data_IF_349473273133
#
_entry.id   IF_349473273133
#
_cell.length_a   1.000
_cell.length_b   1.000
_cell.length_c   1.000
_cell.angle_alpha   90.00
_cell.angle_beta   90.00
_cell.angle_gamma   90.00
#
_symmetry.space_group_name_H-M   'P 1'
#
loop_
_entity.id
_entity.type
_entity.pdbx_description
1 polymer ?
#
# COMPACT_ATOMS: atom_id res chain seq x y z
N UNK A 1 21.64 -16.67 4.42
CA UNK A 1 20.96 -17.06 4.89
C UNK A 1 20.43 -17.18 4.78
N UNK A 2 20.59 -16.95 4.59
CA UNK A 2 20.26 -17.57 4.67
C UNK A 2 19.36 -17.75 4.62
N UNK A 3 19.53 -16.68 4.56
CA UNK A 3 19.28 -17.81 4.29
C UNK A 3 18.32 -18.04 3.69
N UNK A 4 18.50 -17.76 3.28
CA UNK A 4 17.64 -18.29 3.43
C UNK A 4 17.13 -18.65 3.32
N UNK A 5 17.15 -18.46 4.13
CA UNK A 5 16.77 -19.09 3.62
C UNK A 5 15.84 -19.12 4.26
N UNK A 6 15.89 -18.77 4.64
CA UNK A 6 15.17 -18.83 4.42
C UNK A 6 14.76 -19.08 4.57
N UNK A 7 14.94 -18.96 4.18
CA UNK A 7 13.93 -18.98 4.26
C UNK A 7 13.39 -19.21 4.43
N UNK A 8 13.07 -19.67 4.12
CA UNK A 8 12.24 -20.02 3.44
C UNK A 8 11.48 -20.59 4.50
N UNK A 9 11.04 -20.24 5.25
CA UNK A 9 10.45 -20.18 6.02
C UNK A 9 10.27 -20.27 6.34
N UNK A 10 9.87 -19.85 6.69
CA UNK A 10 9.81 -19.27 6.96
C UNK A 10 9.45 -19.05 6.49
N UNK A 11 9.28 -18.89 6.21
CA UNK A 11 9.13 -18.85 5.59
C UNK A 11 8.44 -18.72 5.33
N UNK A 12 8.11 -18.39 5.79
CA UNK A 12 7.02 -18.22 4.59
C UNK A 12 6.19 -17.30 5.10
N UNK A 13 5.36 -16.76 6.26
CA UNK A 13 4.39 -16.24 6.36
C UNK A 13 4.80 -14.64 5.93
N UNK A 14 6.20 -14.50 5.30
CA UNK A 14 6.51 -13.01 4.92
C UNK A 14 6.01 -12.70 3.20
N UNK A 15 5.74 -13.52 2.94
CA UNK A 15 5.77 -13.65 1.42
C UNK A 15 4.06 -12.74 1.80
N UNK A 16 3.16 -12.78 2.94
CA UNK A 16 2.12 -12.34 2.69
C UNK A 16 1.68 -11.00 3.13
N UNK A 17 3.16 -10.30 3.97
CA UNK A 17 3.60 -8.77 4.03
C UNK A 17 3.38 -8.03 2.81
N UNK A 18 3.47 -8.69 1.81
CA UNK A 18 3.39 -7.36 0.70
C UNK A 18 2.08 -7.21 0.38
N UNK A 19 1.67 -5.34 0.30
CA UNK A 19 0.48 -5.58 -0.28
C UNK A 19 0.47 -4.41 -1.45
N UNK A 20 -0.59 -4.27 -1.81
CA UNK A 20 -0.03 -2.60 -3.15
C UNK A 20 -1.45 -1.69 -2.40
N UNK A 21 -1.10 -0.54 -2.48
CA UNK A 21 -1.96 0.56 -1.71
C UNK A 21 -2.17 1.62 -3.53
N UNK A 22 -3.47 1.72 -4.14
CA UNK A 22 -3.70 2.68 -5.09
C UNK A 22 -4.45 3.67 -4.40
N UNK A 23 -3.89 4.96 -4.71
CA UNK A 23 -5.08 6.35 -4.49
C UNK A 23 -5.32 7.21 -5.91
N UNK A 24 -6.06 7.41 -5.74
CA UNK A 24 -6.69 7.80 -6.92
C UNK A 24 -7.45 9.31 -6.10
N UNK A 25 -7.60 10.32 -7.06
CA UNK A 25 -7.64 11.46 -6.82
C UNK A 25 -7.63 12.60 -7.80
N UNK A 26 -8.52 13.86 -7.49
CA UNK A 26 -8.59 15.22 -8.45
C UNK A 26 -6.72 15.69 -7.65
N UNK A 27 -5.68 16.27 -8.71
CA UNK A 27 -4.19 16.43 -8.07
C UNK A 27 -4.60 17.83 -7.51
N UNK A 28 -3.59 17.36 -6.47
CA UNK A 28 -3.68 18.60 -5.35
C UNK A 28 -1.89 18.75 -4.94
N UNK A 29 -1.90 19.67 -4.33
CA UNK A 29 -0.66 19.67 -3.17
C UNK A 29 -0.65 19.01 -2.15
N UNK A 30 0.39 18.30 -1.67
CA UNK A 30 0.53 17.57 -0.47
C UNK A 30 -0.38 16.25 -0.18
N UNK A 31 -0.06 15.48 -1.34
CA UNK A 31 -1.10 14.09 -1.99
C UNK A 31 -0.07 13.15 -1.28
N UNK A 32 0.90 13.25 -1.68
CA UNK A 32 2.44 12.51 -1.61
C UNK A 32 2.54 12.29 0.29
N UNK A 33 2.88 13.39 0.29
CA UNK A 33 3.18 13.64 1.76
C UNK A 33 1.71 12.82 2.65
N UNK A 34 0.65 13.41 2.31
CA UNK A 34 -0.69 13.03 3.17
C UNK A 34 -0.67 11.16 3.35
N UNK A 35 -0.43 10.76 2.24
CA UNK A 35 -0.45 9.47 2.32
C UNK A 35 0.79 8.25 2.91
N UNK A 36 2.30 9.54 2.92
CA UNK A 36 3.43 8.62 2.94
C UNK A 36 2.99 9.05 4.62
N UNK A 37 2.47 9.74 5.46
CA UNK A 37 2.30 10.17 7.00
C UNK A 37 1.70 9.26 7.14
N UNK A 38 0.42 9.14 6.52
CA UNK A 38 -0.89 8.16 6.98
C UNK A 38 -0.02 6.55 6.89
N UNK A 39 0.66 6.24 6.50
CA UNK A 39 1.79 4.66 5.92
C UNK A 39 2.59 4.45 7.19
N UNK A 40 3.49 6.09 7.53
CA UNK A 40 4.29 6.08 8.42
C UNK A 40 3.75 5.62 9.38
N UNK A 41 2.60 6.39 10.20
CA UNK A 41 1.76 6.10 11.24
C UNK A 41 1.67 4.90 11.74
N UNK A 42 1.31 4.34 10.40
CA UNK A 42 0.67 2.63 10.64
C UNK A 42 1.92 1.42 10.46
N UNK A 43 3.17 2.39 10.77
CA UNK A 43 4.41 1.37 10.78
C UNK A 43 4.20 -0.01 9.05
N UNK A 44 4.24 0.89 8.37
CA UNK A 44 4.06 0.39 6.83
C UNK A 44 5.10 0.91 5.93
N UNK A 45 5.95 0.12 5.50
CA UNK A 45 7.41 0.31 4.60
C UNK A 45 6.86 0.83 3.39
N UNK A 46 7.52 1.38 2.55
CA UNK A 46 7.26 2.02 1.03
C UNK A 46 8.17 1.07 1.10
N UNK A 47 8.36 0.39 -0.35
CA UNK A 47 9.23 -0.46 -1.11
C UNK A 47 9.32 0.37 -2.43
N UNK A 48 8.30 0.51 -3.03
CA UNK A 48 8.03 1.58 -4.46
C UNK A 48 7.05 2.17 -4.36
N UNK A 49 7.03 3.39 -5.48
CA UNK A 49 6.52 4.51 -5.80
C UNK A 49 5.99 4.33 -7.36
N UNK A 50 4.36 4.49 -7.16
CA UNK A 50 4.94 4.87 -8.97
C UNK A 50 3.78 5.57 -9.28
N UNK A 51 3.70 6.70 -9.90
CA UNK A 51 2.77 8.13 -9.84
C UNK A 51 2.54 8.63 -11.23
N UNK A 52 1.89 8.69 -11.33
CA UNK A 52 1.12 9.57 -12.94
C UNK A 52 -0.22 10.23 -12.76
N UNK A 53 0.14 11.37 -13.94
CA UNK A 53 -1.26 12.42 -13.86
C UNK A 53 -2.05 12.40 -15.33
N UNK A 54 -3.36 12.15 -14.78
CA UNK A 54 -3.79 11.68 -15.94
C UNK A 54 -5.51 12.98 -16.39
N UNK A 55 -4.71 14.25 -17.07
CA UNK A 55 -5.52 14.90 -16.65
C UNK A 55 -5.48 15.89 -15.46
N UNK A 56 -6.49 15.92 -14.65
CA UNK A 56 -6.58 16.74 -13.51
C UNK A 56 -6.54 15.66 -12.47
N UNK A 57 -6.59 13.94 -12.87
CA UNK A 57 -6.25 13.08 -11.76
C UNK A 57 -4.89 12.69 -11.36
N UNK A 58 -4.78 12.50 -10.59
CA UNK A 58 -3.71 11.85 -9.71
C UNK A 58 -3.72 10.86 -9.31
N UNK A 59 -3.01 9.71 -10.16
CA UNK A 59 -2.62 8.15 -9.51
C UNK A 59 -1.20 7.77 -8.71
N UNK A 60 -1.54 6.53 -8.14
CA UNK A 60 -0.35 6.13 -7.24
C UNK A 60 -0.32 5.10 -7.09
N UNK A 61 0.37 4.22 -6.92
CA UNK A 61 0.52 2.77 -6.84
C UNK A 61 1.47 2.74 -5.85
N UNK A 62 1.50 2.21 -4.84
CA UNK A 62 2.41 2.30 -3.78
C UNK A 62 2.65 0.43 -3.70
N UNK A 63 3.50 -0.10 -4.01
CA UNK A 63 4.06 -1.16 -2.85
C UNK A 63 4.55 -1.26 -1.83
N UNK A 64 4.06 -2.01 -1.12
CA UNK A 64 4.22 -1.50 0.45
C UNK A 64 4.62 -3.21 1.17
N UNK A 65 5.79 -2.97 2.58
CA UNK A 65 5.58 -4.25 3.56
C UNK A 65 5.08 -3.87 5.01
N UNK A 66 3.79 -4.66 5.28
CA UNK A 66 3.28 -4.38 6.30
C UNK A 66 3.89 -5.22 7.60
N UNK A 67 4.86 -5.68 7.49
CA UNK A 67 4.88 -7.04 8.65
C UNK A 67 5.49 -6.67 9.58
N UNK A 68 5.57 -5.02 9.57
CA UNK A 68 5.79 -4.15 11.29
C UNK A 68 4.37 -3.78 11.65
N UNK A 69 3.31 -3.90 10.88
CA UNK A 69 2.07 -2.70 11.09
C UNK A 69 1.43 -3.95 12.03
N UNK A 70 1.20 -3.14 13.17
CA UNK A 70 0.58 -3.58 14.47
C UNK A 70 -0.91 -4.13 14.15
N UNK A 71 -1.78 -3.55 13.18
CA UNK A 71 -3.27 -3.73 12.90
C UNK A 71 -3.30 -5.19 12.24
N UNK A 72 -4.51 -4.95 12.38
CA UNK A 72 -4.91 -6.31 11.76
C UNK A 72 -5.41 -5.94 10.01
N UNK A 73 -5.87 -7.02 9.13
CA UNK A 73 -5.79 -6.00 7.67
C UNK A 73 -7.19 -5.44 7.76
N UNK A 74 -8.78 -5.92 8.65
CA UNK A 74 -9.75 -5.39 8.49
C UNK A 74 -9.27 -4.09 9.19
N UNK A 75 -8.59 -3.52 10.24
CA UNK A 75 -8.48 -2.39 11.11
C UNK A 75 -8.09 -1.28 9.86
N UNK A 76 -6.66 -1.91 9.03
CA UNK A 76 -6.20 -1.16 7.94
C UNK A 76 -7.29 -1.11 6.87
N UNK A 77 -8.22 -1.50 6.69
CA UNK A 77 -9.02 -1.35 5.86
C UNK A 77 -10.06 -0.13 5.88
N UNK A 78 -10.59 -0.08 7.46
CA UNK A 78 -10.93 1.23 7.98
C UNK A 78 -10.14 2.13 7.77
N UNK A 79 -9.01 2.14 7.92
CA UNK A 79 -8.17 3.25 8.51
C UNK A 79 -8.28 3.94 6.84
N UNK A 80 -8.25 2.97 5.71
CA UNK A 80 -8.07 3.71 4.46
C UNK A 80 -9.63 4.13 4.24
N UNK A 81 -10.79 3.58 4.83
CA UNK A 81 -11.34 3.93 4.53
C UNK A 81 -11.91 5.73 4.75
N UNK A 82 -11.58 5.83 6.11
CA UNK A 82 -11.47 6.98 7.06
C UNK A 82 -10.64 7.83 6.40
N UNK A 83 -9.77 7.25 6.05
CA UNK A 83 -8.74 8.31 5.31
C UNK A 83 -8.86 8.95 3.88
N UNK A 84 -9.65 8.07 3.27
CA UNK A 84 -10.21 8.80 2.10
C UNK A 84 -11.42 9.70 1.83
N UNK A 85 -12.40 9.25 2.64
CA UNK A 85 -12.65 10.29 3.47
C UNK A 85 -12.55 11.84 3.89
N UNK A 86 -11.07 11.70 4.40
CA UNK A 86 -10.54 12.87 5.21
C UNK A 86 -10.01 13.70 4.10
N UNK A 87 -9.01 13.23 3.02
CA UNK A 87 -8.44 13.47 2.47
C UNK A 87 -8.85 13.87 0.82
N UNK A 88 -9.61 13.02 0.94
CA UNK A 88 -10.62 13.21 -0.64
C UNK A 88 -10.02 12.83 -1.43
N UNK A 89 -9.20 11.22 -0.98
CA UNK A 89 -8.85 10.39 -1.81
C UNK A 89 -9.75 9.06 -2.16
N UNK A 90 -9.78 8.57 -3.01
CA UNK A 90 -9.76 6.95 -3.11
C UNK A 90 -8.69 6.27 -2.55
N UNK A 91 -8.20 5.61 -2.28
CA UNK A 91 -7.33 4.89 -1.46
C UNK A 91 -7.77 3.58 -0.92
N UNK A 92 -7.10 2.71 -1.86
CA UNK A 92 -7.22 1.17 -1.29
C UNK A 92 -6.21 0.07 -1.72
N UNK A 93 -6.51 -0.58 -0.76
CA UNK A 93 -5.19 -1.59 -0.53
C UNK A 93 -5.72 -3.26 -0.97
N UNK A 94 -5.17 -3.86 -1.43
CA UNK A 94 -4.96 -5.45 -1.93
C UNK A 94 -3.72 -6.07 -1.87
N UNK A 95 -3.62 -6.83 -1.63
CA UNK A 95 -2.58 -7.91 -1.52
C UNK A 95 -1.79 -8.45 -2.86
N UNK A 96 -0.48 -8.18 -2.83
CA UNK A 96 0.51 -8.16 -4.13
C UNK A 96 -0.05 -9.24 -5.00
N UNK A 97 -0.46 -10.29 -4.66
CA UNK A 97 -0.73 -11.72 -5.27
C UNK A 97 -1.70 -11.44 -6.44
N UNK A 98 -3.05 -10.43 -5.68
CA UNK A 98 -4.08 -10.46 -6.23
C UNK A 98 -4.02 -9.72 -7.13
N UNK A 99 -3.53 -8.24 -6.65
CA UNK A 99 -3.12 -7.17 -7.95
C UNK A 99 -2.60 -7.61 -9.21
N UNK A 100 -1.24 -8.12 -9.07
CA UNK A 100 -1.12 -8.70 -10.17
C UNK A 100 -1.63 -9.00 -10.91
N UNK A 101 -2.75 -9.90 -10.50
CA UNK A 101 -3.30 -11.37 -11.39
C UNK A 101 -4.30 -10.37 -12.38
N UNK A 102 -4.76 -9.00 -11.29
CA UNK A 102 -5.82 -8.18 -12.14
C UNK A 102 -5.64 -7.53 -13.07
N UNK A 103 -4.00 -7.21 -13.37
CA UNK A 103 -3.50 -6.46 -14.49
C UNK A 103 -2.43 -7.27 -15.14
N UNK A 104 -3.01 -8.70 -15.26
CA UNK A 104 -2.19 -9.43 -16.22
C UNK A 104 -2.67 -9.56 -17.38
N UNK A 105 -2.41 -9.60 -18.77
CA UNK A 105 -2.40 -9.14 -19.75
C UNK A 105 -2.38 -10.57 -20.57
#
# INVERSE_FOLDING_TARGET
MQEKDKVIHHLMGKTMSHSVISVVGKDRIGIVYDVSKLLAENQINILNISQQLMGEFFTMIILVDTAQCPKSRQEMLDIFAQASQTLALDIRMQNEELFNAMHRI
#
